data_IF_899999632495
#
_entry.id   IF_899999632495
#
_cell.length_a   1.000
_cell.length_b   1.000
_cell.length_c   1.000
_cell.angle_alpha   90.00
_cell.angle_beta   90.00
_cell.angle_gamma   90.00
#
_symmetry.space_group_name_H-M   'P 1'
#
loop_
_entity.id
_entity.type
_entity.pdbx_description
1 polymer ?
#
# COMPACT_ATOMS: atom_id res chain seq x y z
N UNK A 1 -28.45 -2.62 9.58
CA UNK A 1 -27.94 -4.18 10.00
C UNK A 1 -26.97 -4.09 9.24
N UNK A 2 -25.61 -4.54 10.34
CA UNK A 2 -24.55 -5.04 10.30
C UNK A 2 -23.97 -5.71 8.88
N UNK A 3 -23.65 -5.99 8.11
CA UNK A 3 -23.69 -7.13 7.27
C UNK A 3 -22.28 -7.70 7.77
N UNK A 4 -22.78 -9.32 8.46
CA UNK A 4 -22.00 -10.27 8.99
C UNK A 4 -21.14 -10.95 8.03
N UNK A 5 -19.82 -10.39 7.92
CA UNK A 5 -18.87 -10.47 6.88
C UNK A 5 -18.14 -11.58 7.46
N UNK A 6 -18.60 -12.34 7.44
CA UNK A 6 -17.77 -13.81 7.80
C UNK A 6 -16.74 -14.31 6.94
N UNK A 7 -17.09 -13.48 5.83
CA UNK A 7 -16.22 -14.08 4.76
C UNK A 7 -14.65 -13.31 4.87
N UNK A 8 -14.36 -12.23 6.06
CA UNK A 8 -12.79 -11.92 5.96
C UNK A 8 -12.90 -12.15 7.23
N UNK A 9 -13.07 -13.61 7.95
CA UNK A 9 -12.23 -14.74 8.71
C UNK A 9 -11.10 -14.74 8.04
N UNK A 10 -9.74 -14.88 9.13
CA UNK A 10 -8.61 -14.45 8.31
C UNK A 10 -8.63 -16.53 8.00
N UNK A 11 -9.06 -17.11 8.18
CA UNK A 11 -8.86 -18.44 7.62
C UNK A 11 -9.78 -18.82 5.94
N UNK A 12 -10.38 -17.98 5.97
CA UNK A 12 -11.02 -18.06 4.70
C UNK A 12 -10.34 -17.19 3.60
N UNK A 13 -9.75 -15.51 4.50
CA UNK A 13 -9.07 -14.79 3.68
C UNK A 13 -7.73 -15.43 3.09
N UNK A 14 -7.03 -16.38 4.12
CA UNK A 14 -5.87 -17.00 3.77
C UNK A 14 -5.97 -18.11 3.21
N UNK A 15 -6.94 -18.69 2.69
CA UNK A 15 -7.32 -19.70 2.26
C UNK A 15 -7.59 -19.84 0.77
N UNK A 16 -7.29 -18.49 -0.34
CA UNK A 16 -7.10 -18.06 -1.50
C UNK A 16 -6.79 -16.76 -1.80
N UNK A 17 -6.06 -17.17 -3.13
CA UNK A 17 -5.78 -15.30 -3.24
C UNK A 17 -6.99 -14.37 -3.81
N UNK A 18 -7.00 -13.20 -3.33
CA UNK A 18 -7.83 -12.57 -3.77
C UNK A 18 -7.98 -10.83 -4.38
N UNK A 19 -8.71 -10.57 -5.26
CA UNK A 19 -8.28 -9.27 -6.18
C UNK A 19 -7.38 -8.01 -5.29
N UNK A 20 -7.73 -8.01 -3.97
CA UNK A 20 -7.15 -6.91 -3.20
C UNK A 20 -5.38 -7.53 -3.08
N UNK A 21 -5.24 -8.86 -3.15
CA UNK A 21 -4.13 -9.56 -2.84
C UNK A 21 -3.57 -9.28 -4.26
N UNK A 22 -3.86 -9.02 -5.47
CA UNK A 22 -3.58 -9.13 -6.60
C UNK A 22 -2.49 -7.48 -6.87
N UNK A 23 -4.07 -6.55 -6.01
CA UNK A 23 -3.14 -5.45 -6.53
C UNK A 23 -2.52 -5.20 -5.53
N UNK A 24 -2.72 -5.28 -4.31
CA UNK A 24 -1.09 -5.53 -3.25
C UNK A 24 -0.05 -6.20 -4.12
N UNK A 25 0.19 -6.96 -4.40
CA UNK A 25 1.17 -7.74 -4.79
C UNK A 25 1.87 -6.61 -6.50
N UNK A 26 0.93 -6.38 -7.20
CA UNK A 26 1.16 -5.23 -8.23
C UNK A 26 1.94 -4.01 -7.78
N UNK A 27 1.30 -3.28 -6.62
CA UNK A 27 1.95 -2.48 -5.75
C UNK A 27 3.31 -2.67 -5.04
N UNK A 28 3.88 -3.50 -5.11
CA UNK A 28 5.04 -4.16 -4.38
C UNK A 28 4.98 -4.78 -3.01
N UNK A 29 4.02 -5.24 -2.51
CA UNK A 29 4.06 -5.61 -1.86
C UNK A 29 3.17 -7.40 -1.39
N UNK A 30 3.85 -7.90 -2.63
CA UNK A 30 3.93 -9.29 -3.27
C UNK A 30 4.31 -10.48 -2.03
N UNK A 31 5.91 -9.76 -1.15
CA UNK A 31 6.51 -10.74 -0.02
C UNK A 31 5.47 -10.43 1.14
N UNK A 32 4.89 -9.50 1.28
CA UNK A 32 4.19 -9.33 2.41
C UNK A 32 2.81 -9.83 2.75
N UNK A 33 2.43 -10.07 1.66
CA UNK A 33 0.87 -10.37 1.26
C UNK A 33 0.89 -11.92 1.54
N UNK A 34 2.19 -12.44 0.86
CA UNK A 34 2.86 -14.05 0.90
C UNK A 34 2.82 -14.62 2.32
N UNK A 35 3.37 -13.27 3.13
CA UNK A 35 3.88 -13.93 4.68
C UNK A 35 2.48 -14.06 4.86
N UNK A 36 1.59 -12.99 5.23
CA UNK A 36 0.61 -12.53 5.79
C UNK A 36 -0.65 -14.38 5.45
N UNK A 37 -0.38 -14.55 4.07
CA UNK A 37 -1.29 -15.76 3.74
C UNK A 37 -0.55 -16.72 4.43
N UNK A 38 0.06 -17.26 4.46
CA UNK A 38 1.87 -18.29 5.21
C UNK A 38 0.98 -18.33 6.82
N UNK A 39 0.19 -16.85 7.47
CA UNK A 39 0.62 -17.35 8.82
C UNK A 39 1.57 -16.56 9.62
N UNK A 40 2.70 -16.69 8.69
CA UNK A 40 3.96 -15.52 9.00
C UNK A 40 3.72 -14.50 9.92
N UNK A 41 3.16 -13.65 9.18
CA UNK A 41 3.21 -12.14 9.76
C UNK A 41 1.00 -11.78 10.25
N UNK A 42 0.64 -11.24 10.81
CA UNK A 42 -0.54 -10.90 11.14
C UNK A 42 -0.83 -10.13 9.79
N UNK A 43 -2.22 -10.05 9.52
CA UNK A 43 -2.60 -8.78 8.77
C UNK A 43 -2.97 -7.24 9.43
N UNK A 44 -2.72 -6.34 8.57
CA UNK A 44 -2.66 -5.29 9.08
C UNK A 44 -3.98 -4.70 9.78
N UNK A 45 -3.96 -4.08 11.03
CA UNK A 45 -5.26 -4.04 11.64
C UNK A 45 -5.75 -2.78 11.08
N UNK A 46 -7.08 -2.37 10.31
CA UNK A 46 -6.87 -1.54 9.67
C UNK A 46 -8.37 -1.01 9.99
N UNK A 47 -8.91 -1.42 12.02
CA UNK A 47 -10.33 -1.16 11.82
C UNK A 47 -10.59 0.25 12.47
N UNK A 48 -8.81 0.68 13.45
CA UNK A 48 -8.73 2.22 13.33
C UNK A 48 -8.49 3.23 12.35
N UNK A 49 -8.30 2.66 11.16
CA UNK A 49 -7.92 3.39 9.66
C UNK A 49 -9.19 4.51 9.21
N UNK A 50 -9.33 5.34 9.55
CA UNK A 50 -10.83 6.85 9.81
C UNK A 50 -10.78 6.57 7.88
N UNK A 51 -9.58 6.52 6.83
CA UNK A 51 -10.01 5.95 5.40
C UNK A 51 -10.25 4.63 5.27
N UNK A 52 -10.41 3.71 5.94
CA UNK A 52 -10.64 2.65 5.46
C UNK A 52 -12.28 2.58 5.89
N UNK A 53 -12.74 2.85 6.52
CA UNK A 53 -14.13 3.49 7.35
C UNK A 53 -15.21 3.92 6.65
N UNK A 54 -14.03 5.45 6.22
CA UNK A 54 -14.73 6.36 5.19
C UNK A 54 -15.03 5.43 4.04
N UNK A 55 -14.34 4.82 3.36
CA UNK A 55 -14.27 3.99 2.25
C UNK A 55 -15.81 3.03 2.00
N UNK A 56 -15.79 1.94 3.06
CA UNK A 56 -16.86 2.06 3.29
C UNK A 56 -18.38 2.58 3.21
N UNK A 57 -18.56 3.91 4.17
CA UNK A 57 -19.36 4.71 4.27
C UNK A 57 -19.79 5.14 3.07
N UNK A 58 -18.76 5.68 2.06
CA UNK A 58 -19.23 6.34 0.92
C UNK A 58 -19.60 5.14 -0.11
N UNK A 59 -18.89 3.82 0.12
CA UNK A 59 -19.26 3.08 -1.29
C UNK A 59 -21.11 3.12 -2.05
N UNK A 60 -22.18 3.35 -1.42
CA UNK A 60 -23.52 3.26 -1.55
C UNK A 60 -23.40 4.64 -2.27
N UNK A 61 -22.71 5.74 -2.04
CA UNK A 61 -22.87 6.99 -2.59
C UNK A 61 -21.90 6.93 -3.68
N UNK A 62 -21.00 6.25 -3.11
CA UNK A 62 -19.94 6.46 -4.89
C UNK A 62 -20.96 5.55 -6.28
N UNK A 63 -21.84 4.49 -5.70
CA UNK A 63 -22.48 3.66 -6.73
C UNK A 63 -23.77 4.21 -7.20
N UNK A 64 -24.53 5.23 -6.24
CA UNK A 64 -25.21 5.87 -6.69
C UNK A 64 -24.59 7.18 -7.96
N UNK A 65 -23.69 7.44 -7.56
CA UNK A 65 -23.23 8.63 -8.85
C UNK A 65 -22.75 7.54 -9.71
N UNK A 66 -21.94 6.49 -9.90
CA UNK A 66 -21.82 5.24 -10.75
C UNK A 66 -23.12 5.26 -11.78
N UNK A 67 -23.97 4.58 -10.92
CA UNK A 67 -25.42 4.22 -11.57
C UNK A 67 -25.99 5.56 -12.89
N UNK A 68 -26.21 6.98 -11.92
CA UNK A 68 -26.17 8.49 -12.63
C UNK A 68 -25.53 8.50 -13.63
N UNK A 69 -24.18 8.75 -13.73
CA UNK A 69 -23.15 9.17 -14.72
C UNK A 69 -23.04 7.93 -15.64
N UNK A 70 -23.41 6.34 -15.55
CA UNK A 70 -23.28 5.40 -16.52
C UNK A 70 -24.50 5.39 -17.60
N UNK A 71 -25.77 5.83 -16.66
CA UNK A 71 -27.06 5.56 -16.68
C UNK A 71 -27.39 4.03 -17.03
N UNK A 72 -26.86 3.41 -16.27
CA UNK A 72 -27.49 1.72 -15.80
C UNK A 72 -28.08 1.95 -14.88
N UNK A 73 -29.24 0.87 -14.09
CA UNK A 73 -29.07 0.34 -12.83
C UNK A 73 -28.15 -0.35 -12.27
N UNK A 74 -27.84 -0.11 -10.87
CA UNK A 74 -26.72 -0.77 -10.59
C UNK A 74 -26.99 -1.63 -9.26
N UNK A 75 -26.94 -2.82 -9.15
CA UNK A 75 -27.36 -3.74 -7.84
C UNK A 75 -25.68 -4.19 -7.24
N UNK A 76 -26.02 -4.37 -5.43
CA UNK A 76 -25.02 -4.32 -4.86
C UNK A 76 -24.47 -5.81 -4.77
N UNK A 77 -23.52 -5.94 -4.96
CA UNK A 77 -22.51 -7.30 -5.30
C UNK A 77 -21.94 -7.98 -4.19
N UNK A 78 -22.12 -7.54 -3.00
CA UNK A 78 -22.20 -7.98 -1.40
C UNK A 78 -21.59 -9.50 -1.50
N UNK A 79 -21.52 -10.16 -2.66
CA UNK A 79 -20.92 -11.44 -2.54
C UNK A 79 -19.14 -11.92 -2.69
N UNK A 80 -18.67 -12.76 -2.97
CA UNK A 80 -17.48 -13.37 -3.64
C UNK A 80 -17.76 -14.65 -4.16
N UNK A 81 -16.68 -15.08 -5.31
CA UNK A 81 -16.87 -15.58 -6.38
C UNK A 81 -15.65 -16.12 -6.39
N UNK A 82 -15.79 -17.68 -6.52
CA UNK A 82 -14.54 -18.37 -6.54
C UNK A 82 -13.80 -18.75 -8.55
N UNK A 83 -12.92 -18.90 -8.73
CA UNK A 83 -13.04 -18.71 -10.26
C UNK A 83 -13.13 -20.22 -10.49
N UNK A 84 -13.95 -20.47 -11.55
CA UNK A 84 -14.61 -21.85 -11.90
C UNK A 84 -13.41 -22.87 -11.81
N UNK A 85 -12.24 -22.70 -12.54
CA UNK A 85 -11.09 -23.84 -12.32
C UNK A 85 -9.59 -23.52 -11.86
N UNK A 86 -9.59 -22.93 -10.77
CA UNK A 86 -8.91 -21.56 -9.98
C UNK A 86 -9.26 -21.91 -8.91
N UNK A 87 -9.70 -22.73 -7.97
CA UNK A 87 -10.40 -22.38 -6.57
C UNK A 87 -9.30 -21.78 -5.66
N UNK A 88 -8.08 -21.38 -5.89
CA UNK A 88 -7.62 -20.36 -4.89
C UNK A 88 -7.29 -18.91 -5.55
N UNK A 89 -9.03 -18.73 -6.37
CA UNK A 89 -8.34 -17.45 -7.28
C UNK A 89 -9.50 -16.61 -6.88
N UNK A 90 -10.06 -15.82 -5.94
CA UNK A 90 -11.35 -15.32 -5.62
C UNK A 90 -11.88 -13.76 -5.58
N UNK A 91 -12.75 -13.54 -5.34
CA UNK A 91 -13.04 -11.82 -5.46
C UNK A 91 -14.19 -11.73 -4.73
N UNK A 92 -14.25 -10.73 -3.99
CA UNK A 92 -15.56 -9.90 -3.67
C UNK A 92 -15.62 -8.66 -4.98
N UNK A 93 -16.47 -8.13 -5.50
CA UNK A 93 -17.06 -7.50 -5.98
C UNK A 93 -18.22 -6.24 -5.37
N UNK A 94 -18.10 -4.69 -5.29
CA UNK A 94 -18.79 -3.95 -5.05
C UNK A 94 -20.55 -3.85 -5.33
N UNK A 95 -20.19 -3.73 -7.35
CA UNK A 95 -21.35 -3.60 -7.53
C UNK A 95 -21.50 -4.26 -9.04
N UNK A 96 -22.85 -4.62 -9.68
CA UNK A 96 -22.91 -5.08 -10.44
C UNK A 96 -24.37 -4.74 -11.54
N UNK A 97 -24.56 -4.66 -12.73
CA UNK A 97 -25.62 -3.99 -13.25
C UNK A 97 -26.74 -4.76 -13.47
N UNK A 98 -28.03 -4.17 -13.80
CA UNK A 98 -28.86 -5.13 -13.24
C UNK A 98 -29.25 -6.01 -14.61
N UNK A 99 -28.28 -6.12 -15.87
CA UNK A 99 -28.59 -7.15 -16.50
C UNK A 99 -27.18 -8.23 -16.59
N UNK A 100 -26.92 -7.54 -15.56
CA UNK A 100 -25.41 -8.90 -15.21
C UNK A 100 -24.14 -8.48 -16.01
N UNK A 101 -23.80 -7.50 -17.21
CA UNK A 101 -23.25 -7.19 -17.88
C UNK A 101 -21.72 -6.72 -17.86
N UNK A 102 -22.15 -5.84 -16.80
CA UNK A 102 -21.20 -4.72 -16.14
C UNK A 102 -20.57 -5.18 -14.75
N UNK A 103 -19.12 -5.11 -14.53
CA UNK A 103 -19.24 -5.16 -12.65
C UNK A 103 -18.31 -3.09 -12.92
N UNK A 104 -19.00 -2.71 -11.50
CA UNK A 104 -18.35 -1.41 -10.86
C UNK A 104 -17.89 -2.26 -9.14
N UNK A 105 -16.07 -1.45 -9.49
CA UNK A 105 -15.49 -1.45 -8.33
C UNK A 105 -15.83 0.27 -8.04
N UNK A 106 -15.69 0.50 -6.79
CA UNK A 106 -15.59 1.70 -6.54
C UNK A 106 -14.22 2.31 -5.57
N UNK A 107 -14.23 3.22 -5.46
CA UNK A 107 -12.74 4.12 -5.09
C UNK A 107 -12.93 5.20 -4.09
N UNK A 108 -12.90 5.17 -2.98
CA UNK A 108 -12.78 6.84 -2.17
C UNK A 108 -11.51 7.18 -2.38
N UNK A 109 -10.42 8.26 -2.96
CA UNK A 109 -9.15 8.32 -2.81
C UNK A 109 -8.97 9.62 -2.18
N UNK A 110 -7.89 9.86 -1.57
CA UNK A 110 -7.44 11.79 -1.20
C UNK A 110 -7.56 11.97 -2.64
N UNK A 111 -7.78 13.29 -2.23
CA UNK A 111 -7.62 14.57 -3.96
C UNK A 111 -6.01 15.06 -4.18
N UNK A 112 -5.07 14.15 -3.53
CA UNK A 112 -3.91 13.84 -3.96
C UNK A 112 -3.17 12.91 -4.76
N UNK A 113 -4.28 12.19 -4.70
CA UNK A 113 -4.29 10.89 -5.30
C UNK A 113 -4.69 10.66 -6.49
N UNK A 114 -5.40 12.29 -7.23
CA UNK A 114 -6.08 12.51 -8.53
C UNK A 114 -5.08 12.39 -9.89
N UNK A 115 -3.70 13.02 -9.33
CA UNK A 115 -2.84 13.01 -10.15
C UNK A 115 -2.38 12.16 -11.23
N UNK A 116 -2.56 10.23 -10.69
CA UNK A 116 -1.92 9.12 -10.90
C UNK A 116 -2.85 8.46 -11.65
N UNK A 117 -4.31 9.51 -11.97
CA UNK A 117 -5.65 9.08 -13.06
C UNK A 117 -5.44 9.97 -14.53
N UNK A 118 -6.13 9.59 -15.58
CA UNK A 118 -6.05 10.25 -16.52
C UNK A 118 -7.42 10.16 -16.92
N UNK A 119 -8.26 10.55 -17.67
CA UNK A 119 -9.98 10.23 -18.04
C UNK A 119 -9.33 10.83 -19.64
N UNK A 120 -8.88 10.95 -20.03
CA UNK A 120 -8.23 11.48 -21.62
C UNK A 120 -7.94 9.90 -22.47
N UNK A 121 -7.11 9.94 -21.59
CA UNK A 121 -6.36 8.82 -21.97
C UNK A 121 -7.08 7.09 -21.00
N UNK A 122 -7.89 7.40 -20.22
CA UNK A 122 -8.44 6.27 -19.91
C UNK A 122 -7.63 5.32 -18.47
N UNK A 123 -6.21 6.35 -18.55
CA UNK A 123 -5.35 5.83 -17.10
C UNK A 123 -5.51 5.76 -16.09
N UNK A 124 -5.26 4.93 -15.13
CA UNK A 124 -5.25 4.20 -13.90
C UNK A 124 -3.77 3.83 -13.22
N UNK A 125 -3.71 3.59 -12.24
CA UNK A 125 -2.61 2.79 -11.66
C UNK A 125 -2.93 1.33 -11.62
N UNK A 126 -1.38 0.89 -11.99
CA UNK A 126 -1.54 -0.37 -12.02
C UNK A 126 -2.06 -1.91 -11.56
N UNK A 127 -1.94 -1.24 -9.87
CA UNK A 127 -2.23 -1.59 -8.79
C UNK A 127 -4.37 -2.18 -9.00
N UNK A 128 -4.79 -0.79 -9.09
CA UNK A 128 -6.25 -1.00 -9.56
C UNK A 128 -6.60 -1.44 -10.53
N UNK A 129 -6.00 -1.74 -11.62
CA UNK A 129 -5.80 -1.98 -13.41
C UNK A 129 -5.75 -3.55 -13.25
N UNK A 130 -4.96 -3.61 -12.01
CA UNK A 130 -4.99 -5.03 -11.55
C UNK A 130 -6.02 -6.05 -11.26
N UNK A 131 -6.31 -5.17 -10.21
CA UNK A 131 -7.53 -5.67 -9.61
C UNK A 131 -8.67 -5.80 -10.27
N UNK A 132 -9.35 -4.93 -11.01
CA UNK A 132 -10.56 -4.86 -12.03
C UNK A 132 -10.32 -6.11 -12.82
N UNK A 133 -8.86 -6.75 -13.28
CA UNK A 133 -8.98 -7.59 -14.48
C UNK A 133 -8.85 -8.78 -13.54
N UNK A 134 -8.59 -8.84 -12.31
CA UNK A 134 -8.53 -10.09 -11.79
C UNK A 134 -10.12 -10.44 -11.27
N UNK A 135 -11.35 -9.27 -11.02
CA UNK A 135 -12.55 -9.24 -10.85
C UNK A 135 -13.51 -9.66 -11.92
N UNK A 136 -12.93 -9.33 -13.70
CA UNK A 136 -13.18 -9.42 -14.39
C UNK A 136 -12.89 -10.89 -14.32
N UNK A 137 -11.67 -11.72 -14.45
CA UNK A 137 -11.04 -13.00 -14.59
C UNK A 137 -11.97 -13.70 -13.61
N UNK A 138 -12.48 -13.80 -12.17
CA UNK A 138 -13.15 -14.45 -11.33
C UNK A 138 -15.10 -14.25 -11.83
N UNK A 139 -15.43 -13.70 -12.13
CA UNK A 139 -16.37 -13.14 -12.66
C UNK A 139 -16.64 -13.40 -13.72
N UNK A 140 -15.79 -13.97 -14.61
CA UNK A 140 -16.05 -13.64 -16.12
C UNK A 140 -16.89 -13.04 -17.13
N UNK A 141 -17.08 -11.71 -15.96
CA UNK A 141 -17.65 -10.57 -17.10
C UNK A 141 -16.20 -9.37 -17.74
N UNK A 142 -16.02 -9.75 -19.12
CA UNK A 142 -15.16 -8.94 -19.60
C UNK A 142 -15.13 -7.13 -19.31
N UNK A 143 -16.35 -6.40 -19.16
CA UNK A 143 -16.98 -5.43 -19.13
C UNK A 143 -16.55 -4.89 -17.14
N UNK A 144 -15.89 -3.66 -16.75
CA UNK A 144 -15.39 -3.50 -15.73
C UNK A 144 -15.01 -2.01 -15.47
N UNK A 145 -16.02 -1.59 -14.56
CA UNK A 145 -15.71 0.15 -14.38
C UNK A 145 -15.15 0.37 -13.24
N UNK A 146 -14.01 0.97 -13.39
CA UNK A 146 -13.85 1.75 -11.76
C UNK A 146 -14.84 2.63 -11.49
N UNK A 147 -15.40 3.23 -10.69
CA UNK A 147 -15.57 4.88 -10.16
C UNK A 147 -15.04 4.96 -9.16
N UNK A 148 -14.36 6.16 -9.08
CA UNK A 148 -13.49 6.92 -8.11
C UNK A 148 -14.47 8.09 -7.73
N UNK A 149 -14.48 8.41 -6.74
CA UNK A 149 -14.23 10.25 -5.60
C UNK A 149 -13.29 10.39 -5.26
N UNK A 150 -12.60 11.79 -5.64
CA UNK A 150 -11.37 12.49 -5.08
C UNK A 150 -11.55 13.23 -4.13
N UNK A 151 -11.02 13.21 -3.24
CA UNK A 151 -11.32 14.57 -1.72
C UNK A 151 -12.73 14.71 -1.73
N UNK A 152 -13.78 13.57 -2.12
CA UNK A 152 -15.50 13.81 -1.78
C UNK A 152 -16.11 15.39 -3.29
N UNK A 153 -15.40 15.16 -3.81
CA UNK A 153 -15.31 16.84 -4.39
C UNK A 153 -15.39 15.64 -6.00
N UNK A 154 -14.56 15.50 -6.52
CA UNK A 154 -14.30 15.11 -7.94
C UNK A 154 -14.41 13.79 -7.90
N UNK A 155 -15.89 13.59 -9.25
CA UNK A 155 -16.16 11.78 -9.28
C UNK A 155 -15.89 12.03 -11.12
N UNK A 156 -15.21 10.31 -11.26
CA UNK A 156 -14.99 10.35 -12.33
C UNK A 156 -15.04 8.27 -12.74
N UNK A 157 -15.25 7.63 -13.80
CA UNK A 157 -15.26 7.02 -14.43
C UNK A 157 -14.50 6.34 -15.21
N UNK A 158 -13.68 4.96 -15.25
CA UNK A 158 -12.77 4.64 -16.00
C UNK A 158 -13.31 3.35 -16.38
N UNK A 159 -13.56 3.10 -17.73
CA UNK A 159 -14.11 1.57 -18.66
C UNK A 159 -13.11 0.59 -19.05
N UNK A 160 -13.32 -0.67 -18.87
CA UNK A 160 -12.45 -1.41 -19.51
C UNK A 160 -13.15 -2.63 -19.79
N UNK A 161 -12.37 -3.25 -21.43
CA UNK A 161 -12.90 -4.63 -21.45
C UNK A 161 -12.06 -5.67 -21.50
N UNK A 162 -12.06 -6.63 -20.85
CA UNK A 162 -10.57 -7.25 -20.54
C UNK A 162 -10.99 -8.94 -21.90
N UNK A 163 -9.77 -9.43 -22.05
CA UNK A 163 -9.92 -10.07 -23.14
C UNK A 163 -9.86 -11.36 -22.47
N UNK A 164 -9.87 -12.70 -22.41
CA UNK A 164 -9.79 -14.27 -22.34
C UNK A 164 -8.21 -14.12 -21.62
N UNK A 165 -7.49 -13.44 -22.97
CA UNK A 165 -5.82 -13.67 -22.89
C UNK A 165 -4.84 -12.95 -21.84
N UNK A 166 -5.88 -11.64 -21.56
CA UNK A 166 -5.37 -11.48 -20.13
C UNK A 166 -5.82 -11.58 -19.03
N UNK A 167 -6.78 -12.08 -18.89
CA UNK A 167 -7.29 -12.70 -17.68
C UNK A 167 -6.37 -13.95 -17.17
N UNK A 168 -6.48 -14.69 -18.29
CA UNK A 168 -5.63 -16.12 -18.20
C UNK A 168 -4.06 -16.00 -17.97
N UNK A 169 -3.19 -14.84 -18.26
CA UNK A 169 -1.67 -14.41 -18.29
C UNK A 169 -1.88 -13.55 -16.74
N UNK A 170 -3.18 -13.05 -16.63
CA UNK A 170 -3.19 -12.43 -15.07
C UNK A 170 -3.13 -13.37 -14.01
N UNK A 171 -4.08 -14.56 -14.64
CA UNK A 171 -3.98 -15.83 -13.64
C UNK A 171 -2.78 -16.55 -13.27
N UNK A 172 -1.88 -16.72 -14.60
CA UNK A 172 -0.60 -17.67 -14.71
C UNK A 172 0.35 -16.77 -13.94
N UNK A 173 0.29 -15.35 -13.87
CA UNK A 173 1.18 -14.32 -12.60
C UNK A 173 0.75 -14.79 -11.37
N UNK A 174 -0.38 -14.18 -11.27
CA UNK A 174 -0.82 -14.55 -9.68
C UNK A 174 -0.43 -16.32 -8.85
N UNK A 175 -0.56 -17.19 -10.33
CA UNK A 175 0.00 -18.50 -9.57
C UNK A 175 1.24 -18.55 -9.19
N UNK A 176 2.11 -17.99 -9.44
CA UNK A 176 3.23 -17.86 -9.21
C UNK A 176 3.86 -17.16 -7.22
N UNK A 177 2.74 -16.23 -7.43
CA UNK A 177 2.89 -16.17 -5.73
C UNK A 177 1.85 -16.87 -4.92
N UNK A 178 1.00 -17.61 -5.58
CA UNK A 178 0.43 -18.71 -5.32
C UNK A 178 1.20 -19.90 -4.73
N UNK A 179 1.95 -20.56 -5.74
CA UNK A 179 2.83 -21.62 -5.65
C UNK A 179 3.47 -21.16 -4.46
N UNK A 180 4.10 -19.59 -3.97
CA UNK A 180 5.21 -19.14 -2.65
C UNK A 180 4.51 -19.79 -1.36
N UNK A 181 2.80 -19.20 -1.38
CA UNK A 181 2.13 -19.67 -0.37
C UNK A 181 1.95 -21.06 0.29
N UNK A 182 1.83 -22.08 -1.23
CA UNK A 182 1.50 -23.13 -1.13
C UNK A 182 2.85 -24.30 -0.60
N UNK A 183 3.87 -24.02 -0.98
CA UNK A 183 5.18 -23.88 -0.81
C UNK A 183 5.60 -23.53 0.41
N UNK A 184 5.23 -23.10 1.10
CA UNK A 184 5.60 -21.85 2.60
C UNK A 184 6.92 -21.26 1.96
N UNK A 185 7.29 -20.54 0.81
CA UNK A 185 8.50 -19.85 0.17
C UNK A 185 8.00 -18.62 0.05
N UNK A 186 9.05 -17.97 -0.10
CA UNK A 186 8.77 -16.17 -0.78
C UNK A 186 10.13 -15.93 -1.85
N UNK A 187 9.31 -15.37 -2.76
CA UNK A 187 10.00 -15.21 -3.94
C UNK A 187 11.18 -13.69 -3.32
N UNK A 188 12.08 -14.01 -4.08
CA UNK A 188 13.76 -13.11 -3.68
C UNK A 188 13.22 -11.59 -3.19
N UNK A 189 13.49 -11.03 -2.03
CA UNK A 189 13.39 -9.93 -2.13
C UNK A 189 13.94 -9.33 -3.12
N UNK A 190 12.80 -7.58 -3.38
CA UNK A 190 13.90 -6.80 -4.27
C UNK A 190 14.25 -5.48 -3.74
N UNK A 191 13.35 -5.22 -2.22
CA UNK A 191 13.41 -4.05 -1.33
C UNK A 191 13.80 -4.12 -0.29
N UNK A 192 15.03 -3.12 0.34
CA UNK A 192 15.06 -3.27 2.15
C UNK A 192 14.23 -3.58 3.18
N UNK A 193 12.91 -3.62 2.28
CA UNK A 193 12.02 -3.86 3.36
C UNK A 193 11.41 -4.90 3.45
N UNK A 194 11.20 -5.73 2.35
CA UNK A 194 11.15 -7.01 2.06
C UNK A 194 12.16 -7.78 2.49
N UNK A 195 13.68 -7.53 2.56
CA UNK A 195 14.75 -8.29 3.34
C UNK A 195 14.33 -8.02 4.33
N UNK A 196 14.03 -7.13 5.12
CA UNK A 196 13.62 -7.05 6.64
C UNK A 196 12.53 -7.76 6.76
N UNK A 197 11.42 -8.27 6.23
CA UNK A 197 10.31 -9.04 6.84
C UNK A 197 10.37 -10.36 6.54
N UNK A 198 11.25 -10.48 5.03
CA UNK A 198 11.64 -12.24 5.26
C UNK A 198 12.70 -12.71 6.09
N UNK A 199 13.67 -11.91 6.20
CA UNK A 199 15.33 -12.15 7.07
C UNK A 199 14.81 -11.38 8.33
N UNK A 200 13.80 -11.72 9.23
CA UNK A 200 13.71 -10.44 10.53
C UNK A 200 14.81 -10.52 11.42
N UNK A 201 14.86 -11.94 11.99
CA UNK A 201 16.04 -12.34 12.13
C UNK A 201 17.06 -12.96 11.82
N UNK A 202 18.62 -12.65 12.72
CA UNK A 202 19.78 -13.26 12.59
C UNK A 202 20.03 -15.01 12.86
N UNK A 203 21.13 -15.96 12.49
CA UNK A 203 21.39 -16.89 13.06
C UNK A 203 23.06 -16.41 13.56
N UNK A 204 23.68 -17.57 13.92
CA UNK A 204 25.21 -17.07 14.50
C UNK A 204 25.95 -17.38 13.20
N UNK A 205 25.36 -17.98 12.14
CA UNK A 205 25.66 -18.03 10.92
C UNK A 205 26.88 -17.35 10.44
N UNK A 206 27.69 -17.47 9.53
CA UNK A 206 28.86 -16.34 9.07
C UNK A 206 28.62 -16.81 7.70
N UNK A 207 28.20 -16.28 6.39
CA UNK A 207 29.17 -16.44 5.32
C UNK A 207 30.18 -15.62 4.72
N UNK A 208 31.53 -16.43 4.56
CA UNK A 208 32.57 -16.05 3.41
C UNK A 208 32.25 -15.35 2.47
N UNK A 209 32.48 -13.83 1.96
CA UNK A 209 32.25 -13.73 0.75
C UNK A 209 33.16 -13.89 -0.80
N UNK A 210 32.23 -13.93 -1.07
CA UNK A 210 32.37 -14.06 -2.96
C UNK A 210 33.50 -12.53 -3.53
N UNK A 211 34.29 -12.71 -4.47
CA UNK A 211 34.82 -11.30 -5.11
C UNK A 211 33.65 -10.72 -5.24
N UNK A 212 32.46 -10.98 -5.88
CA UNK A 212 31.65 -10.20 -6.66
C UNK A 212 31.07 -9.34 -5.13
N UNK A 213 30.74 -10.15 -4.15
CA UNK A 213 30.21 -9.59 -2.86
C UNK A 213 30.69 -8.49 -2.00
N UNK A 214 32.31 -8.69 -2.04
CA UNK A 214 33.32 -8.05 -1.85
C UNK A 214 33.32 -6.91 -2.20
N UNK A 215 33.19 -6.77 -3.78
CA UNK A 215 32.99 -5.32 -4.34
C UNK A 215 31.70 -4.82 -4.62
N UNK A 216 30.85 -5.27 -4.31
CA UNK A 216 29.24 -4.70 -3.99
C UNK A 216 29.64 -4.06 -2.66
N UNK A 217 30.04 -5.04 -1.82
CA UNK A 217 30.30 -3.98 -0.33
C UNK A 217 31.44 -2.61 -0.28
N UNK A 218 32.23 -3.17 -1.29
CA UNK A 218 33.47 -1.83 -1.01
C UNK A 218 33.07 -0.57 -2.06
N UNK A 219 31.68 -1.11 -3.06
CA UNK A 219 31.07 -0.08 -3.87
C UNK A 219 29.55 0.38 -2.67
N UNK A 220 29.18 -0.12 -2.36
CA UNK A 220 28.59 0.22 -1.36
C UNK A 220 28.64 1.59 -0.65
N UNK A 221 30.37 1.02 0.21
CA UNK A 221 30.92 1.62 1.30
C UNK A 221 31.52 3.08 0.76
N UNK A 222 32.22 2.92 -0.98
CA UNK A 222 32.31 4.53 -1.15
C UNK A 222 31.20 5.35 -1.63
N UNK A 223 30.00 4.40 -2.51
CA UNK A 223 29.01 5.67 -2.12
C UNK A 223 28.33 6.65 -1.16
N UNK A 224 28.11 5.34 -0.13
CA UNK A 224 28.35 5.99 1.49
C UNK A 224 28.94 7.13 1.65
N UNK A 225 29.90 6.80 1.62
CA UNK A 225 31.34 7.73 1.75
C UNK A 225 30.59 9.52 0.88
N UNK A 226 30.60 9.31 -0.04
CA UNK A 226 30.05 10.41 -1.37
C UNK A 226 28.90 10.89 -0.44
N UNK A 227 27.88 10.43 -0.15
CA UNK A 227 26.86 10.86 0.44
C UNK A 227 27.03 11.72 1.87
N UNK A 228 27.81 10.93 2.29
CA UNK A 228 28.23 11.94 3.61
C UNK A 228 29.01 12.83 3.64
N UNK A 229 30.06 12.85 2.14
CA UNK A 229 31.06 14.30 1.96
C UNK A 229 29.74 14.96 1.35
N UNK A 230 28.68 14.35 0.48
CA UNK A 230 27.60 15.96 -0.08
C UNK A 230 26.42 16.26 0.88
N UNK A 231 26.87 15.24 1.99
CA UNK A 231 25.30 16.08 3.32
C UNK A 231 26.21 17.12 4.00
N UNK A 232 27.55 17.14 4.02
CA UNK A 232 28.35 18.25 5.35
C UNK A 232 28.62 18.80 4.56
N UNK A 233 28.10 19.23 2.85
CA UNK A 233 28.36 20.66 2.12
C UNK A 233 27.11 20.60 2.10
N UNK A 234 25.71 19.94 1.66
CA UNK A 234 24.69 20.48 1.78
C UNK A 234 24.56 21.27 3.26
N UNK A 235 24.57 20.65 4.45
CA UNK A 235 24.63 21.00 6.10
C UNK A 235 25.41 22.63 6.22
N UNK A 236 26.47 23.05 5.37
CA UNK A 236 27.22 24.04 5.18
C UNK A 236 26.72 25.14 4.72
N UNK A 237 25.82 24.42 3.65
CA UNK A 237 25.26 25.73 2.84
C UNK A 237 23.85 25.97 3.55
N UNK A 238 23.35 25.23 4.30
CA UNK A 238 22.07 25.24 4.58
C UNK A 238 22.47 26.45 6.31
N UNK A 239 23.21 26.02 6.99
CA UNK A 239 24.06 27.06 7.81
C UNK A 239 24.05 28.38 7.11
N UNK A 240 25.02 28.33 6.60
CA UNK A 240 24.74 29.98 5.71
C UNK A 240 23.27 30.72 5.41
N UNK A 241 22.47 29.84 4.79
CA UNK A 241 21.32 30.17 4.29
C UNK A 241 20.62 30.67 5.32
N UNK A 242 20.31 30.09 6.85
CA UNK A 242 19.80 30.29 7.89
C UNK A 242 20.45 30.93 8.79
N UNK A 243 22.47 31.68 8.60
CA UNK A 243 22.33 32.85 9.36
C UNK A 243 22.10 33.81 8.88
N UNK A 244 21.71 33.76 7.23
CA UNK A 244 21.38 35.06 6.70
C UNK A 244 19.75 34.95 7.14
N UNK A 245 18.94 34.13 6.85
CA UNK A 245 17.46 34.56 7.18
C UNK A 245 17.37 34.70 8.88
N UNK A 246 18.38 34.92 9.71
CA UNK A 246 17.96 34.99 11.30
C UNK A 246 17.11 34.84 12.02
N UNK A 247 16.39 35.59 12.35
CA UNK A 247 14.63 35.64 12.80
C UNK A 247 13.87 35.42 11.98
N UNK A 248 14.21 35.88 10.63
CA UNK A 248 13.51 35.98 9.51
C UNK A 248 12.38 34.70 9.18
N UNK A 249 11.07 34.50 8.71
CA UNK A 249 10.76 33.24 8.47
C UNK A 249 10.56 33.03 6.92
N UNK A 250 11.31 33.65 5.99
CA UNK A 250 11.27 33.81 4.41
C UNK A 250 12.22 34.44 3.72
N UNK A 251 12.53 33.78 2.66
CA UNK A 251 13.62 34.74 1.69
C UNK A 251 13.22 34.53 0.49
N UNK A 252 13.04 35.49 -0.23
CA UNK A 252 12.33 35.73 -1.78
C UNK A 252 13.42 36.11 -2.41
N UNK A 253 13.09 35.74 -3.52
CA UNK A 253 13.86 36.07 -4.90
C UNK A 253 13.53 37.77 -5.52
N UNK A 254 14.15 38.13 -6.22
CA UNK A 254 13.89 39.62 -6.38
C UNK A 254 12.35 40.01 -7.23
N UNK A 255 11.96 38.82 -7.97
CA UNK A 255 10.45 38.76 -8.54
C UNK A 255 9.23 38.07 -7.36
N UNK A 256 9.23 38.41 -6.23
CA UNK A 256 8.37 38.01 -5.10
C UNK A 256 8.49 36.46 -4.63
N UNK A 257 8.80 35.81 -5.59
CA UNK A 257 8.96 33.64 -4.87
C UNK A 257 9.47 33.58 -3.72
N UNK A 258 9.00 32.64 -2.89
CA UNK A 258 9.32 32.30 -1.99
C UNK A 258 10.34 31.34 -2.22
N UNK A 259 12.04 31.49 -2.31
CA UNK A 259 12.72 30.47 -2.31
C UNK A 259 13.01 29.24 -1.17
N UNK A 260 12.92 29.92 0.48
CA UNK A 260 12.98 29.40 1.22
C UNK A 260 12.23 29.48 2.59
N UNK A 261 11.86 28.89 3.59
CA UNK A 261 11.03 29.30 4.41
C UNK A 261 11.92 28.60 6.06
N UNK A 262 11.83 29.28 7.11
CA UNK A 262 12.24 28.87 8.21
C UNK A 262 11.24 29.29 9.39
N UNK A 263 10.17 28.66 10.13
CA UNK A 263 9.41 29.06 10.64
C UNK A 263 8.98 28.46 12.01
N UNK A 264 8.50 28.99 12.61
CA UNK A 264 8.52 28.31 14.17
C UNK A 264 7.20 27.83 13.99
N UNK A 265 6.87 26.40 14.49
CA UNK A 265 5.81 25.64 14.23
C UNK A 265 4.82 25.91 15.51
N UNK A 266 3.47 26.18 15.44
CA UNK A 266 2.64 25.83 16.93
C UNK A 266 3.36 24.91 17.99
N UNK A 267 2.94 25.21 19.64
CA UNK A 267 3.52 24.61 20.65
C UNK A 267 2.30 23.25 20.10
N UNK A 268 3.06 22.51 20.30
CA UNK A 268 2.44 20.64 20.36
C UNK A 268 2.55 19.93 22.15
N UNK A 269 1.76 19.65 22.60
CA UNK A 269 1.57 18.66 23.66
C UNK A 269 1.94 17.20 23.28
N UNK A 270 3.16 16.80 23.95
CA UNK A 270 3.02 15.29 23.18
C UNK A 270 3.01 14.34 25.05
N UNK A 271 2.91 13.17 24.92
CA UNK A 271 3.13 12.19 26.27
C UNK A 271 4.74 12.52 26.66
N UNK A 272 5.08 12.54 27.70
CA UNK A 272 6.63 12.64 28.18
C UNK A 272 6.22 11.16 29.10
N UNK A 273 6.98 10.68 28.61
CA UNK A 273 7.11 8.60 28.91
C UNK A 273 8.15 8.88 30.33
N UNK A 274 9.05 9.80 30.52
CA UNK A 274 10.08 9.79 31.51
C UNK A 274 9.16 10.13 32.88
N UNK A 275 8.87 11.45 32.47
CA UNK A 275 7.33 11.84 33.76
C UNK A 275 6.64 11.24 34.18
N UNK A 276 5.65 10.45 32.95
CA UNK A 276 5.13 9.02 33.00
C UNK A 276 5.48 8.32 34.21
N UNK A 277 6.61 8.14 33.79
CA UNK A 277 7.67 6.51 34.36
C UNK A 277 7.76 7.39 36.37
N UNK A 278 8.30 8.38 36.38
CA UNK A 278 8.28 9.08 37.56
C UNK A 278 7.44 9.28 38.36
N UNK A 279 6.12 9.39 37.91
CA UNK A 279 4.95 10.34 38.26
C UNK A 279 4.16 8.99 39.04
N UNK A 280 4.14 7.95 37.88
CA UNK A 280 3.07 6.65 37.82
C UNK A 280 3.98 5.29 37.59
N UNK A 281 4.96 5.11 38.39
CA UNK A 281 5.75 3.73 38.30
C UNK A 281 4.94 2.50 37.95
N UNK A 282 4.04 1.90 38.99
CA UNK A 282 3.00 1.05 38.63
C UNK A 282 2.31 1.53 37.55
N UNK A 283 2.03 2.04 37.05
CA UNK A 283 1.12 2.14 35.80
C UNK A 283 1.92 2.17 34.24
N UNK A 284 3.37 2.93 34.51
CA UNK A 284 4.20 2.38 33.59
C UNK A 284 4.94 1.13 33.14
N UNK A 285 5.06 0.48 34.47
CA UNK A 285 5.16 -1.31 34.33
C UNK A 285 4.27 -1.91 33.45
N UNK A 286 3.08 -1.56 34.37
CA UNK A 286 2.20 -2.88 33.61
C UNK A 286 2.13 -2.37 31.89
N UNK A 287 2.31 -1.25 31.64
CA UNK A 287 1.85 -0.83 29.85
C UNK A 287 2.92 -0.99 29.00
N UNK A 288 3.93 -1.43 29.81
CA UNK A 288 5.87 -2.04 29.36
C UNK A 288 5.30 -2.99 28.23
N UNK A 289 5.91 -3.41 27.16
CA UNK A 289 5.93 -4.22 26.29
C UNK A 289 7.51 -4.54 25.94
N UNK A 290 7.72 -5.79 26.05
CA UNK A 290 8.83 -5.72 25.45
C UNK A 290 8.66 -6.11 23.52
N UNK A 291 9.95 -5.44 23.09
CA UNK A 291 9.65 -5.57 21.73
C UNK A 291 10.75 -6.51 21.29
N UNK A 292 10.34 -7.52 20.31
CA UNK A 292 11.74 -8.43 19.92
C UNK A 292 12.65 -7.00 18.95
N UNK A 293 13.97 -7.20 19.09
CA UNK A 293 15.17 -6.67 18.73
C UNK A 293 15.19 -6.65 17.21
N UNK A 294 15.36 -5.43 16.48
CA UNK A 294 15.26 -5.58 14.78
C UNK A 294 16.67 -5.91 14.47
N UNK A 295 17.32 -6.38 13.14
CA UNK A 295 18.49 -6.57 12.61
C UNK A 295 18.82 -5.43 11.98
N UNK A 296 20.55 -4.39 12.62
CA UNK A 296 20.76 -3.83 12.34
C UNK A 296 21.62 -3.81 11.48
N UNK A 297 21.77 -3.55 9.75
CA UNK A 297 22.65 -3.64 8.89
C UNK A 297 24.02 -2.51 9.08
N UNK A 298 25.26 -3.16 9.09
CA UNK A 298 26.38 -2.02 9.58
C UNK A 298 27.06 -2.44 8.56
N UNK A 299 27.67 -1.56 7.71
CA UNK A 299 29.02 -1.93 7.03
C UNK A 299 30.22 -1.30 7.38
N UNK A 300 31.48 -2.12 7.79
CA UNK A 300 32.72 -2.44 8.79
C UNK A 300 34.07 -1.88 7.91
#
# INVERSE_FOLDING_TARGET
MANDRSDFAPDIRNSAWWASDTRQAINGHAVETILIKQGKQPPPDLSGVEAVQMGHVMQPTIGRLASNKLKMELKDADYYLTHPTESWFRSHFDFISADGSTLVEVKNYNSSTRNKFDPDTNRIPDADYAQLLHESAVHRIPKVVLAVLFGGQEFQTFEFNFTEQEQTDLIKKMAVFWGHVKADTTPAPQTIEETKLVYSQSNDGVIVATGTLERTIGDLKAIKGKIKELETVAEQWEVQIRNELADKAEIRSFDGNTLVTWKSSKPSMRFSADLFKTSMPDLYEKYIVEMAGSRRFLIK
#
